data_IF_423755524214
#
_entry.id   IF_423755524214
#
_cell.length_a   1.000
_cell.length_b   1.000
_cell.length_c   1.000
_cell.angle_alpha   90.00
_cell.angle_beta   90.00
_cell.angle_gamma   90.00
#
_symmetry.space_group_name_H-M   'P 1'
#
loop_
_entity.id
_entity.type
_entity.pdbx_description
1 polymer ?
#
# COMPACT_ATOMS: atom_id res chain seq x y z
N UNK A 1 -22.27 19.25 -0.67
CA UNK A 1 -22.75 19.09 0.50
C UNK A 1 -21.30 17.89 1.13
N UNK A 2 -20.94 17.95 2.19
CA UNK A 2 -20.11 17.38 2.61
C UNK A 2 -20.18 15.74 2.66
N UNK A 3 -19.22 15.40 1.92
CA UNK A 3 -19.23 13.95 1.93
C UNK A 3 -18.29 12.70 3.76
N UNK A 4 -19.71 12.49 4.02
CA UNK A 4 -19.45 11.97 5.28
C UNK A 4 -18.76 10.01 5.28
N UNK A 5 -18.92 9.42 4.34
CA UNK A 5 -18.63 8.40 4.15
C UNK A 5 -18.06 7.80 2.76
N UNK A 6 -17.39 6.47 2.17
CA UNK A 6 -16.96 6.31 1.56
C UNK A 6 -18.11 4.52 1.86
N UNK A 7 -18.47 4.42 0.38
CA UNK A 7 -19.37 3.06 0.45
C UNK A 7 -18.03 2.08 -0.15
N UNK A 8 -18.74 0.85 -0.54
CA UNK A 8 -17.80 -0.42 -0.59
C UNK A 8 -16.93 0.08 -2.00
N UNK A 9 -17.96 0.15 -3.36
CA UNK A 9 -17.96 0.72 -4.46
C UNK A 9 -16.56 1.91 -4.50
N UNK A 10 -16.84 2.72 -4.14
CA UNK A 10 -16.05 3.86 -3.66
C UNK A 10 -14.60 3.32 -3.26
N UNK A 11 -14.52 2.30 -2.07
CA UNK A 11 -13.63 2.19 -1.69
C UNK A 11 -12.91 0.92 -2.59
N UNK A 12 -13.62 0.44 -3.42
CA UNK A 12 -12.82 -0.75 -4.09
C UNK A 12 -12.16 0.38 -5.69
N UNK A 13 -12.85 1.22 -5.55
CA UNK A 13 -12.09 2.10 -6.64
C UNK A 13 -10.91 2.59 -6.17
N UNK A 14 -10.82 3.19 -5.00
CA UNK A 14 -10.03 4.22 -4.56
C UNK A 14 -8.78 2.90 -4.23
N UNK A 15 -8.87 1.74 -3.68
CA UNK A 15 -7.88 0.76 -3.61
C UNK A 15 -7.31 0.36 -5.14
N UNK A 16 -7.84 0.41 -6.31
CA UNK A 16 -7.44 -0.04 -7.58
C UNK A 16 -6.37 1.40 -8.03
N UNK A 17 -7.01 2.72 -7.85
CA UNK A 17 -6.62 3.86 -8.00
C UNK A 17 -5.36 3.96 -7.69
N UNK A 18 -5.04 3.41 -6.00
CA UNK A 18 -3.89 3.77 -6.07
C UNK A 18 -2.47 2.39 -6.12
N UNK A 19 -3.67 1.44 -6.21
CA UNK A 19 -2.42 0.68 -6.56
C UNK A 19 -2.00 0.88 -8.28
N UNK A 20 -2.45 1.33 -9.20
CA UNK A 20 -2.13 2.43 -10.57
C UNK A 20 -1.49 3.08 -10.39
N UNK A 21 -1.51 4.17 -9.29
CA UNK A 21 -0.36 5.36 -9.22
C UNK A 21 0.53 4.79 -8.74
N UNK A 22 0.99 3.73 -7.64
CA UNK A 22 1.79 3.31 -7.54
C UNK A 22 2.74 2.79 -8.52
N UNK A 23 2.33 2.16 -9.54
CA UNK A 23 2.75 1.13 -10.87
C UNK A 23 3.43 2.48 -11.55
N UNK A 24 2.38 3.66 -11.91
CA UNK A 24 2.90 4.61 -12.46
C UNK A 24 4.29 5.58 -12.26
N UNK A 25 4.46 5.11 -10.53
CA UNK A 25 5.45 5.77 -9.94
C UNK A 25 6.35 4.73 -9.70
N UNK A 26 6.62 3.53 -10.00
CA UNK A 26 7.69 2.64 -9.27
C UNK A 26 8.89 2.95 -10.10
N UNK A 27 9.71 3.36 -11.42
CA UNK A 27 10.30 3.77 -11.47
C UNK A 27 11.19 5.02 -10.40
N UNK A 28 10.50 6.02 -10.14
CA UNK A 28 11.00 7.54 -9.19
C UNK A 28 10.81 6.87 -8.50
N UNK A 29 10.28 5.53 -7.30
CA UNK A 29 10.33 5.03 -5.76
C UNK A 29 11.22 4.20 -5.95
N UNK A 30 12.20 3.28 -7.10
CA UNK A 30 13.18 2.81 -7.00
C UNK A 30 14.51 3.94 -6.92
N UNK A 31 14.25 4.93 -8.01
CA UNK A 31 15.46 5.87 -7.44
C UNK A 31 16.13 6.47 -6.55
N UNK A 32 14.57 6.97 -5.61
CA UNK A 32 15.02 6.94 -3.92
C UNK A 32 15.11 5.94 -3.20
N UNK A 33 15.53 4.45 -4.01
CA UNK A 33 15.96 3.55 -2.83
C UNK A 33 17.70 3.28 -1.85
N UNK A 34 17.92 3.81 -1.04
CA UNK A 34 19.12 3.88 -0.89
C UNK A 34 19.46 3.16 0.46
N UNK A 35 18.33 2.63 1.47
CA UNK A 35 18.04 2.08 2.18
C UNK A 35 16.82 1.03 2.52
N UNK A 36 17.00 -0.14 3.29
CA UNK A 36 18.30 -0.65 4.10
C UNK A 36 19.61 -0.72 2.90
N UNK A 37 19.03 -1.22 1.57
CA UNK A 37 20.05 -1.90 1.02
C UNK A 37 19.57 -1.27 -0.60
N UNK A 38 20.86 -0.39 -0.90
CA UNK A 38 20.79 0.41 -2.26
C UNK A 38 20.76 -0.33 -3.83
N UNK A 39 19.52 -1.67 -3.46
CA UNK A 39 19.59 -2.21 -4.93
C UNK A 39 18.20 -1.39 -6.01
N UNK A 40 17.74 -0.61 -5.55
CA UNK A 40 16.54 -0.05 -6.55
C UNK A 40 15.59 -0.93 -6.69
N UNK A 41 15.33 -1.45 -5.62
CA UNK A 41 13.52 -2.23 -6.06
C UNK A 41 12.38 -2.13 -5.06
N UNK A 42 12.59 -0.81 -4.38
CA UNK A 42 11.40 -0.51 -3.84
C UNK A 42 10.18 -0.31 -4.32
N UNK A 43 10.19 0.26 -5.02
CA UNK A 43 8.90 0.77 -6.15
C UNK A 43 8.55 -0.75 -7.09
N UNK A 44 9.67 -1.66 -7.02
CA UNK A 44 9.15 -2.71 -7.99
C UNK A 44 8.46 -3.61 -6.65
N UNK A 45 9.04 -3.83 -5.37
CA UNK A 45 8.26 -4.60 -4.71
C UNK A 45 7.18 -4.41 -4.50
N UNK A 46 7.11 -3.17 -3.86
CA UNK A 46 5.72 -2.23 -3.51
C UNK A 46 4.64 -3.09 -4.51
N UNK A 47 4.84 -2.10 -5.94
CA UNK A 47 4.12 -2.58 -6.83
C UNK A 47 3.63 -4.22 -7.15
N UNK A 48 4.78 -5.24 -7.40
CA UNK A 48 4.08 -6.51 -7.24
C UNK A 48 3.10 -7.39 -6.26
N UNK A 49 3.69 -6.12 -4.74
CA UNK A 49 3.14 -6.69 -3.84
C UNK A 49 1.27 -5.98 -4.04
N UNK A 50 0.98 -4.64 -4.06
CA UNK A 50 0.01 -4.24 -4.36
C UNK A 50 -0.91 -4.94 -5.16
N UNK A 51 -0.62 -4.77 -6.90
CA UNK A 51 -1.16 -5.66 -7.74
C UNK A 51 -1.44 -6.71 -7.90
N UNK A 52 -0.90 -7.81 -6.46
CA UNK A 52 -1.51 -9.10 -6.75
C UNK A 52 -2.67 -8.99 -5.86
N UNK A 53 -3.02 -8.05 -4.89
CA UNK A 53 -4.22 -7.65 -4.51
C UNK A 53 -5.04 -7.26 -5.28
N UNK A 54 -4.89 -6.39 -6.24
CA UNK A 54 -5.69 -5.62 -7.44
C UNK A 54 -6.34 -6.37 -7.83
N UNK A 55 -5.48 -7.53 -8.29
CA UNK A 55 -6.05 -8.53 -9.41
C UNK A 55 -7.13 -9.58 -9.05
N UNK A 56 -6.97 -9.72 -7.58
CA UNK A 56 -8.18 -10.29 -6.77
C UNK A 56 -9.12 -9.27 -6.72
N UNK A 57 -9.24 -7.91 -6.19
CA UNK A 57 -10.19 -7.22 -6.09
C UNK A 57 -10.76 -6.40 -7.44
N UNK A 58 -10.16 -6.73 -8.49
CA UNK A 58 -10.54 -6.29 -9.87
C UNK A 58 -11.57 -7.27 -10.30
N UNK A 59 -11.63 -8.28 -10.12
CA UNK A 59 -11.81 -9.75 -10.77
C UNK A 59 -13.61 -9.82 -9.49
N UNK A 60 -14.02 -9.46 -8.46
CA UNK A 60 -14.82 -9.33 -7.65
C UNK A 60 -15.49 -8.52 -8.24
N UNK A 61 -17.04 -8.76 -8.56
CA UNK A 61 -18.40 -8.05 -9.26
C UNK A 61 -19.38 -8.08 -8.16
N UNK A 62 -19.79 -6.85 -7.61
CA UNK A 62 -20.76 -6.55 -6.57
C UNK A 62 -20.52 -7.49 -4.89
N UNK A 63 -19.50 -7.17 -4.69
CA UNK A 63 -18.91 -7.40 -3.64
C UNK A 63 -18.94 -6.40 -2.15
N UNK A 64 -19.38 -7.29 -1.52
CA UNK A 64 -18.91 -6.40 -0.60
C UNK A 64 -18.03 -5.89 0.74
N UNK A 65 -17.80 -5.61 1.63
CA UNK A 65 -16.62 -4.91 1.89
C UNK A 65 -15.86 -5.58 2.74
N UNK A 66 -16.36 -7.29 3.01
CA UNK A 66 -15.89 -8.30 3.74
C UNK A 66 -14.97 -8.45 2.24
N UNK A 67 -15.47 -9.00 2.10
CA UNK A 67 -14.93 -9.80 0.44
C UNK A 67 -13.42 -8.77 0.23
N UNK A 68 -14.07 -7.61 -0.42
CA UNK A 68 -12.80 -6.91 -0.91
C UNK A 68 -12.25 -6.36 0.27
N UNK A 69 -11.89 -6.45 1.54
CA UNK A 69 -11.24 -6.43 2.61
C UNK A 69 -10.30 -7.58 2.64
N UNK A 70 -10.85 -9.17 2.94
CA UNK A 70 -10.31 -10.31 2.24
C UNK A 70 -9.16 -10.32 1.12
N UNK A 71 -9.44 -10.26 -0.25
CA UNK A 71 -9.12 -9.88 -1.26
C UNK A 71 -7.72 -9.42 -1.28
N UNK A 72 -7.83 -8.17 -0.38
CA UNK A 72 -6.82 -7.30 -0.66
C UNK A 72 -5.65 -7.71 0.56
N UNK A 73 -6.13 -8.21 1.90
CA UNK A 73 -4.93 -8.62 2.47
C UNK A 73 -4.48 -9.71 2.33
N UNK A 74 -5.44 -10.98 1.72
CA UNK A 74 -4.67 -12.31 1.18
C UNK A 74 -3.81 -11.96 -0.12
N UNK A 75 -4.18 -11.11 -1.57
CA UNK A 75 -3.70 -10.87 -2.08
C UNK A 75 -2.00 -10.59 -2.04
N UNK A 76 -2.31 -9.34 -1.56
CA UNK A 76 -1.16 -8.55 -1.03
C UNK A 76 -0.03 -9.06 0.06
N UNK A 77 -0.59 -10.34 0.83
CA UNK A 77 0.22 -10.93 1.36
C UNK A 77 0.85 -11.66 0.58
N UNK A 78 0.11 -12.78 -0.59
CA UNK A 78 0.86 -13.56 -1.40
C UNK A 78 1.71 -13.07 -2.13
N UNK A 79 1.32 -11.82 -2.51
CA UNK A 79 2.22 -10.74 -3.25
C UNK A 79 3.72 -9.99 -2.94
N UNK A 80 3.40 -10.32 -1.69
CA UNK A 80 4.18 -9.45 -0.94
C UNK A 80 5.79 -10.02 -1.39
N UNK A 81 6.80 -8.97 -1.76
CA UNK A 81 8.20 -9.06 -2.01
C UNK A 81 9.20 -7.89 -1.46
N UNK A 82 10.13 -8.74 -1.13
CA UNK A 82 11.34 -7.02 -0.17
C UNK A 82 10.77 -7.36 0.80
N UNK A 83 11.79 -6.55 1.56
CA UNK A 83 11.04 -5.56 3.03
C UNK A 83 9.92 -4.43 2.89
N UNK A 84 9.88 -3.61 2.03
CA UNK A 84 8.91 -3.19 1.34
C UNK A 84 7.75 -3.96 1.25
N UNK A 85 7.78 -4.64 0.29
CA UNK A 85 6.48 -5.21 0.02
C UNK A 85 5.69 -5.57 1.28
N UNK A 86 6.23 -6.58 1.88
CA UNK A 86 6.21 -7.14 3.41
C UNK A 86 5.40 -6.26 3.86
N UNK A 87 6.07 -4.85 4.72
CA UNK A 87 5.49 -3.94 5.52
C UNK A 87 3.89 -3.19 4.53
N UNK A 88 4.27 -2.89 3.77
CA UNK A 88 3.14 -2.83 2.58
C UNK A 88 1.91 -3.33 2.70
N UNK A 89 2.04 -4.86 2.78
CA UNK A 89 1.23 -5.79 3.05
C UNK A 89 0.63 -6.06 4.66
N UNK A 90 1.64 -5.30 5.53
CA UNK A 90 0.90 -5.52 6.73
C UNK A 90 0.07 -4.29 7.29
N UNK A 91 0.81 -3.33 6.25
CA UNK A 91 -0.26 -2.01 6.59
C UNK A 91 -1.39 -2.37 6.07
N UNK A 92 -1.59 -2.80 4.50
CA UNK A 92 -3.43 -2.92 4.06
C UNK A 92 -3.90 -4.22 4.83
N UNK A 93 -2.95 -5.35 5.60
CA UNK A 93 -3.71 -6.24 6.46
C UNK A 93 -4.28 -5.72 7.75
N UNK A 94 -3.61 -4.80 8.73
CA UNK A 94 -3.98 -4.41 9.55
C UNK A 94 -5.44 -3.33 8.93
N UNK A 95 -4.83 -2.30 8.03
CA UNK A 95 -6.29 -1.07 7.94
C UNK A 95 -7.24 -2.01 7.36
N UNK A 96 -7.18 -3.00 6.57
CA UNK A 96 -8.42 -3.74 5.83
C UNK A 96 -9.09 -4.78 7.07
N UNK A 97 -9.11 -5.00 7.89
CA UNK A 97 -8.94 -5.95 9.41
C UNK A 97 -9.45 -5.24 9.89
N UNK A 98 -9.79 -3.66 10.20
CA UNK A 98 -10.66 -2.52 11.19
C UNK A 98 -12.04 -2.57 9.94
N UNK A 99 -11.92 -1.90 9.01
CA UNK A 99 -13.05 -1.88 8.03
C UNK A 99 -13.76 -3.10 7.62
N UNK A 100 -13.24 -4.34 7.73
CA UNK A 100 -14.35 -5.32 6.59
C UNK A 100 -15.61 -5.64 7.58
N UNK A 101 -16.10 -5.31 8.78
CA UNK A 101 -16.95 -5.51 9.26
C UNK A 101 -17.80 -4.12 9.41
N UNK A 102 -17.50 -3.22 8.38
CA UNK A 102 -18.70 -2.16 8.54
C UNK A 102 -18.96 -1.99 6.66
N UNK A 103 -20.10 -1.15 6.33
CA UNK A 103 -20.39 -1.41 5.14
C UNK A 103 -20.39 -0.22 4.87
N UNK A 104 -19.89 0.70 5.66
CA UNK A 104 -19.46 2.14 5.34
C UNK A 104 -18.13 2.83 6.14
N UNK A 105 -17.18 3.15 5.46
CA UNK A 105 -15.99 4.26 6.00
C UNK A 105 -16.02 5.50 6.22
N UNK A 106 -16.54 5.88 7.97
CA UNK A 106 -16.77 7.27 7.99
C UNK A 106 -15.23 7.47 8.47
N UNK A 107 -14.70 8.46 9.07
CA UNK A 107 -13.46 9.59 9.51
C UNK A 107 -13.24 8.85 10.56
N UNK A 108 -13.82 7.93 11.79
CA UNK A 108 -13.56 7.89 12.76
C UNK A 108 -13.50 6.04 12.48
N UNK A 109 -13.66 5.49 11.83
CA UNK A 109 -13.42 4.33 11.32
C UNK A 109 -12.42 3.83 10.35
N UNK A 110 -11.89 5.09 9.34
CA UNK A 110 -10.65 5.39 8.72
C UNK A 110 -9.46 5.62 9.68
N UNK A 111 -10.08 6.62 10.79
CA UNK A 111 -8.42 6.62 12.12
C UNK A 111 -8.19 5.25 12.46
N UNK A 112 -8.94 4.66 12.73
CA UNK A 112 -9.23 3.22 13.62
C UNK A 112 -8.35 2.48 12.44
N UNK A 113 -9.14 2.55 11.14
CA UNK A 113 -7.85 1.41 10.14
C UNK A 113 -6.73 2.20 9.76
N UNK A 114 -6.19 3.23 10.28
CA UNK A 114 -4.30 3.95 10.38
C UNK A 114 -4.11 3.35 11.08
N UNK A 115 -4.61 3.64 12.35
CA UNK A 115 -3.93 2.85 13.68
C UNK A 115 -3.94 1.44 13.19
N UNK A 116 -4.38 1.07 13.37
CA UNK A 116 -3.95 -0.77 13.19
C UNK A 116 -3.66 -1.32 12.12
N UNK A 117 -3.71 -0.39 10.88
CA UNK A 117 -2.61 -0.46 9.98
C UNK A 117 -1.53 -0.53 10.34
N UNK A 118 -0.92 0.66 11.10
CA UNK A 118 0.32 1.28 11.64
C UNK A 118 0.90 -0.07 12.56
N UNK A 119 0.43 -0.28 13.54
CA UNK A 119 0.05 -1.30 15.16
C UNK A 119 0.54 -2.78 14.27
N UNK A 120 0.00 -2.96 13.31
CA UNK A 120 0.10 -4.42 12.39
C UNK A 120 1.17 -4.66 11.87
N UNK A 121 1.74 -3.36 11.09
CA UNK A 121 3.04 -2.91 10.38
C UNK A 121 4.54 -3.16 11.67
N UNK A 122 4.16 -2.44 12.62
CA UNK A 122 5.19 -2.63 13.62
C UNK A 122 5.28 -3.99 14.40
N UNK A 123 4.33 -4.29 14.34
CA UNK A 123 4.18 -5.56 15.25
C UNK A 123 5.13 -6.61 14.13
N UNK A 124 5.62 -6.68 12.89
CA UNK A 124 5.89 -7.28 12.20
C UNK A 124 7.35 -7.02 11.60
N UNK A 125 7.68 -6.21 12.11
CA UNK A 125 9.10 -5.71 11.90
C UNK A 125 10.10 -5.76 13.07
N UNK A 126 10.91 -6.63 13.31
CA UNK A 126 11.91 -7.11 14.60
C UNK A 126 13.08 -5.90 15.21
N UNK A 127 12.63 -4.97 14.04
CA UNK A 127 13.62 -3.69 14.69
C UNK A 127 13.10 -2.91 13.68
N UNK A 128 12.03 -1.88 14.19
CA UNK A 128 11.34 -0.34 13.33
C UNK A 128 12.60 0.39 13.35
N UNK A 129 12.82 0.85 12.22
CA UNK A 129 13.36 2.22 12.62
C UNK A 129 12.80 3.32 11.72
N UNK A 130 13.16 4.56 12.76
CA UNK A 130 12.59 5.67 12.16
C UNK A 130 13.08 6.22 11.02
N UNK A 131 12.44 7.76 10.44
CA UNK A 131 12.62 8.07 9.38
C UNK A 131 12.10 6.98 7.95
N UNK A 132 11.26 6.49 7.67
CA UNK A 132 11.12 4.76 6.94
C UNK A 132 9.55 4.50 6.46
N UNK A 133 9.10 3.94 6.06
CA UNK A 133 7.26 4.35 5.94
C UNK A 133 6.98 3.91 7.27
N UNK A 134 7.41 3.27 7.86
CA UNK A 134 6.67 3.22 8.98
C UNK A 134 5.77 4.04 10.05
N UNK A 135 7.62 5.26 9.75
CA UNK A 135 7.26 6.76 10.79
C UNK A 135 5.94 7.72 9.52
N UNK A 136 6.29 7.20 8.21
CA UNK A 136 4.89 8.33 7.32
C UNK A 136 4.34 7.47 8.19
N UNK A 137 3.83 6.14 8.44
CA UNK A 137 2.23 5.84 8.71
C UNK A 137 1.98 6.07 9.60
N UNK A 138 2.89 6.06 10.97
CA UNK A 138 2.43 6.27 12.06
C UNK A 138 1.84 8.29 11.89
N UNK A 139 2.92 8.69 11.34
CA UNK A 139 2.27 10.00 11.49
C UNK A 139 0.77 10.36 10.38
N UNK A 140 0.46 9.38 9.49
CA UNK A 140 -0.93 9.18 8.95
C UNK A 140 -2.27 8.79 10.42
N UNK A 141 -1.42 7.44 10.90
CA UNK A 141 -2.30 7.45 11.93
C UNK A 141 -2.81 8.45 12.68
N UNK A 142 -1.44 9.48 13.48
CA UNK A 142 -1.78 9.84 14.75
C UNK A 142 -2.60 11.40 14.02
N UNK A 143 -1.91 11.87 12.92
CA UNK A 143 -3.11 12.87 12.31
C UNK A 143 -4.30 12.46 11.86
N UNK A 144 -4.92 11.26 11.50
CA UNK A 144 -6.36 10.89 11.24
C UNK A 144 -6.91 10.91 12.66
N UNK A 145 -6.06 10.32 13.85
CA UNK A 145 -6.98 10.30 15.34
C UNK A 145 -7.46 11.76 15.49
N UNK A 146 -6.25 13.08 15.22
CA UNK A 146 -6.90 14.05 15.62
C UNK A 146 -7.48 14.88 14.88
N UNK A 147 -7.98 14.53 13.49
CA UNK A 147 -8.98 14.65 12.55
C UNK A 147 -10.15 14.19 12.87
N UNK A 148 -10.11 13.14 13.35
CA UNK A 148 -11.75 12.25 13.51
C UNK A 148 -12.39 12.91 14.76
N UNK A 149 -11.65 13.63 15.20
CA UNK A 149 -12.42 14.17 17.01
C UNK A 149 -12.92 15.90 16.21
N UNK A 150 -12.43 16.14 15.28
CA UNK A 150 -12.96 17.69 15.13
C UNK A 150 -13.33 17.75 13.59
N UNK A 151 -13.77 16.95 12.58
CA UNK A 151 -14.63 16.83 11.33
C UNK A 151 -14.91 15.67 11.02
N UNK A 152 -15.97 15.22 10.74
CA UNK A 152 -16.81 14.13 9.66
C UNK A 152 -16.98 14.31 8.57
N UNK A 153 -15.87 15.74 7.74
CA UNK A 153 -16.27 15.77 6.54
C UNK A 153 -15.00 15.26 6.05
N UNK A 154 -15.35 14.10 4.96
CA UNK A 154 -13.58 13.24 4.34
C UNK A 154 -12.98 14.33 2.84
N UNK A 155 -13.67 15.26 2.30
CA UNK A 155 -13.04 16.07 1.75
C UNK A 155 -12.27 17.17 2.63
N UNK A 156 -12.21 17.10 3.48
CA UNK A 156 -11.69 18.21 4.63
C UNK A 156 -10.63 17.12 5.04
N UNK A 157 -11.28 16.08 5.78
CA UNK A 157 -9.84 15.18 6.32
C UNK A 157 -8.91 14.31 5.51
N UNK A 158 -9.26 13.60 4.56
CA UNK A 158 -8.35 13.21 3.48
C UNK A 158 -7.22 14.05 3.27
N UNK A 159 -7.66 15.48 2.47
CA UNK A 159 -6.07 16.16 2.21
C UNK A 159 -5.48 16.57 3.32
N UNK A 160 -6.07 16.95 4.55
CA UNK A 160 -4.89 17.21 5.63
C UNK A 160 -3.89 16.10 6.33
N UNK A 161 -4.69 14.72 6.13
CA UNK A 161 -4.04 13.64 6.88
C UNK A 161 -2.69 13.74 5.57
N UNK A 162 -3.20 13.61 4.12
CA UNK A 162 -2.47 13.58 3.08
C UNK A 162 -1.26 14.55 3.81
N UNK A 163 -1.30 16.41 3.20
CA UNK A 163 -0.42 17.17 3.50
C UNK A 163 0.46 16.53 5.05
N UNK A 164 -0.07 15.86 5.87
CA UNK A 164 0.83 15.81 7.09
C UNK A 164 2.06 14.98 7.08
N UNK A 165 1.28 14.05 6.17
CA UNK A 165 2.22 12.87 6.03
C UNK A 165 3.12 12.83 4.81
N UNK A 166 2.97 13.95 4.17
CA UNK A 166 3.86 14.95 3.36
C UNK A 166 4.92 15.39 4.33
N UNK A 167 4.56 16.30 4.61
CA UNK A 167 5.24 16.95 5.97
C UNK A 167 6.48 15.77 6.39
N UNK A 168 6.07 14.72 6.77
CA UNK A 168 6.32 13.50 8.00
C UNK A 168 8.06 13.04 7.12
N UNK A 169 7.17 12.61 5.41
CA UNK A 169 7.93 12.25 4.63
C UNK A 169 9.41 12.52 4.64
N UNK A 170 8.98 14.39 4.29
CA UNK A 170 9.88 15.11 4.08
C UNK A 170 11.09 15.70 5.08
N UNK A 171 10.77 14.95 6.05
CA UNK A 171 11.51 15.17 7.27
C UNK A 171 12.15 13.43 7.65
N UNK A 172 12.33 12.53 6.80
CA UNK A 172 12.61 11.11 7.28
C UNK A 172 14.11 11.54 6.69
N UNK A 173 14.80 12.55 6.34
CA UNK A 173 16.58 12.55 5.88
C UNK A 173 16.90 13.03 7.04
N UNK A 174 16.08 13.84 8.01
CA UNK A 174 16.69 14.52 9.47
C UNK A 174 16.69 12.98 10.53
N UNK A 175 15.89 12.09 10.38
CA UNK A 175 15.77 11.09 11.05
C UNK A 175 16.73 9.86 10.62
N UNK A 176 17.37 9.45 9.49
CA UNK A 176 18.51 8.20 8.88
C UNK A 176 19.24 9.05 8.30
N UNK A 177 20.17 9.43 8.83
CA UNK A 177 21.54 9.79 7.86
C UNK A 177 21.90 9.45 6.45
N UNK A 178 21.53 8.43 6.07
CA UNK A 178 21.94 7.54 4.91
C UNK A 178 21.03 8.36 3.52
N UNK A 179 19.90 8.90 4.23
CA UNK A 179 19.38 9.56 3.47
C UNK A 179 19.39 10.97 2.87
N UNK A 180 19.91 11.10 4.52
CA UNK A 180 20.23 12.56 4.15
C UNK A 180 21.89 13.50 3.49
N UNK A 181 22.75 12.35 3.59
CA UNK A 181 23.78 11.75 3.11
C UNK A 181 23.47 11.98 1.38
N UNK A 182 22.24 11.21 1.08
CA UNK A 182 22.10 10.27 -0.46
C UNK A 182 21.15 11.87 -1.04
N UNK A 183 20.79 12.72 0.19
CA UNK A 183 19.75 13.76 -1.11
C UNK A 183 18.28 13.59 -0.78
N UNK A 184 17.74 12.15 -0.24
CA UNK A 184 16.57 11.62 -0.63
C UNK A 184 15.91 11.44 0.58
N UNK A 185 14.45 11.19 0.53
CA UNK A 185 14.10 11.09 1.06
C UNK A 185 13.15 9.56 1.44
N UNK A 186 12.80 8.68 2.62
CA UNK A 186 12.62 7.36 2.52
C UNK A 186 11.54 6.69 0.83
N UNK A 187 12.21 6.23 0.24
CA UNK A 187 11.48 5.33 -1.09
C UNK A 187 9.62 4.38 -0.66
N UNK A 188 9.99 3.95 0.66
CA UNK A 188 8.74 3.48 1.35
C UNK A 188 8.11 4.15 1.25
N UNK A 189 8.51 5.18 2.10
CA UNK A 189 7.12 6.23 2.75
C UNK A 189 6.63 7.29 1.54
N UNK A 190 7.95 7.47 0.58
CA UNK A 190 7.14 7.61 -1.04
C UNK A 190 6.02 6.96 -1.54
N UNK A 191 6.45 5.70 -1.75
CA UNK A 191 5.78 4.64 -2.35
C UNK A 191 3.85 4.66 -1.49
N UNK A 192 4.07 4.59 -0.55
CA UNK A 192 2.84 4.72 0.41
C UNK A 192 2.21 5.80 0.09
N UNK A 193 2.33 6.93 0.21
CA UNK A 193 2.12 8.31 -0.18
C UNK A 193 1.62 8.29 -2.10
N UNK A 194 2.13 7.76 -2.60
CA UNK A 194 1.44 7.34 -3.81
C UNK A 194 0.09 6.53 -4.14
N UNK A 195 0.18 5.39 -2.96
CA UNK A 195 -1.15 5.25 -3.06
C UNK A 195 -2.29 5.61 -2.50
N UNK A 196 -1.53 6.46 -1.97
CA UNK A 196 -2.89 7.22 -0.71
C UNK A 196 -2.95 8.87 -1.80
N UNK A 197 -2.41 9.08 -2.94
CA UNK A 197 -2.50 9.87 -4.00
C UNK A 197 -3.65 9.26 -4.46
N UNK A 198 -3.25 7.95 -5.53
CA UNK A 198 -4.34 7.56 -6.09
C UNK A 198 -5.51 7.07 -5.86
N UNK A 199 -5.48 6.95 -4.43
CA UNK A 199 -6.56 6.44 -3.78
C UNK A 199 -7.84 7.61 -3.79
N UNK A 200 -7.05 9.17 -3.17
CA UNK A 200 -7.87 10.23 -3.05
C UNK A 200 -8.36 11.02 -4.28
N UNK A 201 -7.14 10.39 -5.83
CA UNK A 201 -7.91 11.26 -6.64
C UNK A 201 -9.01 10.07 -7.44
N UNK A 202 -9.48 9.10 -6.77
CA UNK A 202 -10.77 8.18 -7.21
C UNK A 202 -11.50 8.84 -6.07
N UNK A 203 -11.69 9.05 -5.00
CA UNK A 203 -12.15 9.78 -4.25
C UNK A 203 -12.76 10.92 -4.74
N UNK A 204 -12.21 11.84 -5.22
CA UNK A 204 -12.45 12.97 -6.04
C UNK A 204 -13.30 12.78 -7.01
N UNK A 205 -13.53 11.58 -7.83
CA UNK A 205 -14.08 10.76 -9.20
C UNK A 205 -13.38 11.51 -10.68
N UNK A 206 -11.87 11.75 -10.10
CA UNK A 206 -10.59 11.68 -10.89
C UNK A 206 -10.86 10.05 -11.68
N UNK A 207 -10.77 10.09 -13.47
CA UNK A 207 -10.84 9.46 -14.32
C UNK A 207 -9.05 8.74 -14.10
N UNK A 208 -9.45 7.16 -13.49
CA UNK A 208 -8.16 6.66 -13.62
C UNK A 208 -7.92 5.60 -14.63
N UNK A 209 -6.80 5.36 -15.21
CA UNK A 209 -6.22 4.39 -16.29
C UNK A 209 -6.08 2.91 -15.14
N UNK A 210 -6.73 1.86 -15.64
CA UNK A 210 -6.28 0.67 -15.07
C UNK A 210 -6.25 -0.42 -15.75
N UNK A 211 -5.25 -0.02 -17.04
CA UNK A 211 -4.54 -0.45 -18.06
C UNK A 211 -3.84 -1.64 -17.16
N UNK A 212 -2.67 -1.18 -16.46
CA UNK A 212 -1.70 -1.56 -15.76
C UNK A 212 -2.21 -2.59 -14.69
N UNK A 213 -3.25 -2.65 -14.36
CA UNK A 213 -3.72 -3.70 -13.77
C UNK A 213 -4.51 -4.73 -14.75
N UNK A 214 -4.91 -4.76 -16.09
CA UNK A 214 -5.53 -5.76 -16.80
C UNK A 214 -4.39 -6.10 -17.85
N UNK A 215 -3.27 -5.28 -17.58
CA UNK A 215 -2.24 -6.06 -18.19
C UNK A 215 -1.10 -6.83 -17.71
N UNK A 216 -1.56 -6.74 -16.23
CA UNK A 216 -0.25 -7.80 -15.67
C UNK A 216 -1.53 -8.88 -15.05
N UNK A 217 -2.93 -9.05 -15.80
CA UNK A 217 -3.76 -10.25 -15.53
C UNK A 217 -3.25 -11.33 -17.04
N UNK A 218 -2.28 -10.77 -17.69
CA UNK A 218 -2.46 -11.68 -18.90
C UNK A 218 -1.22 -12.95 -18.83
N UNK A 219 -0.43 -12.77 -17.49
CA UNK A 219 0.39 -13.65 -17.76
C UNK A 219 -0.27 -15.32 -17.19
N UNK A 220 -0.50 -16.43 -18.83
CA UNK A 220 -0.93 -17.83 -18.58
C UNK A 220 0.44 -17.89 -17.24
N UNK A 221 -0.12 -18.84 -16.46
CA UNK A 221 0.80 -19.52 -16.18
C UNK A 221 1.22 -20.82 -17.19
N UNK A 222 2.75 -20.55 -17.55
CA UNK A 222 3.08 -21.87 -18.62
C UNK A 222 3.26 -22.45 -17.63
N UNK A 223 2.46 -23.63 -18.01
CA UNK A 223 2.99 -24.68 -17.34
C UNK A 223 4.86 -25.70 -17.78
N UNK A 224 5.36 -25.72 -17.16
CA UNK A 224 6.57 -26.43 -17.30
C UNK A 224 6.34 -27.54 -18.54
N UNK A 225 7.10 -27.52 -19.63
CA UNK A 225 7.05 -28.60 -20.51
C UNK A 225 7.36 -30.11 -19.69
N UNK A 226 6.70 -30.72 -19.71
CA UNK A 226 7.07 -32.67 -19.42
C UNK A 226 8.45 -33.01 -19.99
N UNK A 227 9.18 -31.90 -20.86
CA UNK A 227 10.56 -32.06 -21.37
C UNK A 227 11.38 -31.34 -20.19
N UNK A 228 11.16 -30.90 -19.24
CA UNK A 228 12.22 -29.90 -18.33
C UNK A 228 12.04 -30.39 -16.71
N UNK A 229 11.20 -31.63 -16.85
CA UNK A 229 11.42 -32.36 -15.53
C UNK A 229 12.17 -33.43 -15.94
N UNK A 230 12.47 -34.00 -17.30
CA UNK A 230 13.50 -34.91 -17.33
C UNK A 230 15.16 -35.10 -17.32
N UNK A 231 15.69 -33.84 -17.37
CA UNK A 231 17.27 -33.34 -17.00
C UNK A 231 17.36 -32.95 -15.61
N UNK A 232 16.71 -32.86 -14.20
CA UNK A 232 16.90 -32.43 -13.43
C UNK A 232 17.32 -33.94 -12.67
N UNK A 233 19.05 -34.05 -12.88
CA UNK A 233 19.32 -35.65 -12.09
C UNK A 233 19.85 -35.89 -10.72
N UNK A 234 20.08 -35.08 -10.33
CA UNK A 234 19.94 -34.43 -8.80
C UNK A 234 19.26 -33.15 -7.66
N UNK A 235 18.46 -33.58 -6.94
CA UNK A 235 17.99 -32.65 -6.18
C UNK A 235 18.64 -32.70 -4.96
N UNK A 236 19.52 -31.07 -5.03
CA UNK A 236 20.25 -30.60 -3.68
C UNK A 236 19.34 -30.40 -2.30
N UNK A 237 19.05 -31.14 -1.31
CA UNK A 237 19.14 -30.83 -0.24
C UNK A 237 20.07 -30.25 0.01
N UNK A 238 19.83 -28.42 0.99
CA UNK A 238 21.04 -28.42 1.26
C UNK A 238 20.36 -27.71 2.75
N UNK A 239 21.19 -28.46 3.96
CA UNK A 239 20.81 -27.98 5.22
C UNK A 239 20.74 -26.85 5.98
#
# INVERSE_FOLDING_TARGET
MAVKTINTELFRKMFLAGAANLEAKKEFINELNVFPVPDGDTGTNMTLTIMSAAKEVQSLENADMLTIAKAISSGSLRGARGNSGVILSQLLRGFTKEIREHKEIDAVILAKACERATATAYKAVMKPKEGTILTVAKGISRKAEELAETTEDLEVFIPEVIKYAEEVLAQTPEMLPVLKEAGVVDSGGQGLLEVIHGAYDAFLGKEIDYAAIEASGGTKMVKPSQQAEADIKFGYCTE
#
